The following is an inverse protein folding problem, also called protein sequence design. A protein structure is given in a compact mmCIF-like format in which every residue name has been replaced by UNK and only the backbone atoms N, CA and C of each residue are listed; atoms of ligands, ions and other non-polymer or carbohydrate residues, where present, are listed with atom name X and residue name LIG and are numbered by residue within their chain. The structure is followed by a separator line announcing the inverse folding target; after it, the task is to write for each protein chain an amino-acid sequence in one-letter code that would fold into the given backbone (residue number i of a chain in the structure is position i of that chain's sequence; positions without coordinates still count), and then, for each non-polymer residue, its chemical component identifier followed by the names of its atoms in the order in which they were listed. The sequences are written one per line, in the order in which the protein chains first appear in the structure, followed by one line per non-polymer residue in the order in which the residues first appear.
data_IF_433572172594
#
_entry.id   IF_433572172594
#
_cell.length_a   1.000
_cell.length_b   1.000
_cell.length_c   1.000
_cell.angle_alpha   90.00
_cell.angle_beta   90.00
_cell.angle_gamma   90.00
#
_symmetry.space_group_name_H-M   'P 1'
#
loop_
_entity.id
_entity.type
_entity.pdbx_description
1 polymer ?
#
# COMPACT_ATOMS: atom_id res chain seq x y z
N UNK A 1 -39.06 -16.61 60.82
CA UNK A 1 -38.20 -16.72 59.71
C UNK A 1 -39.02 -15.67 58.39
N UNK A 2 -38.42 -14.71 57.40
CA UNK A 2 -39.40 -13.69 56.99
C UNK A 2 -40.38 -14.60 55.84
N UNK A 3 -41.73 -14.07 55.59
CA UNK A 3 -42.37 -14.77 54.96
C UNK A 3 -42.17 -14.19 53.26
N UNK A 4 -42.25 -15.30 52.61
CA UNK A 4 -41.87 -15.31 51.29
C UNK A 4 -43.03 -15.80 50.55
N UNK A 5 -43.90 -16.60 50.85
CA UNK A 5 -45.24 -17.10 50.27
C UNK A 5 -45.47 -16.34 49.18
N UNK A 6 -45.67 -15.11 49.64
CA UNK A 6 -46.58 -14.14 48.64
C UNK A 6 -45.65 -13.87 47.41
N UNK A 7 -44.55 -13.59 47.19
CA UNK A 7 -43.11 -13.35 46.52
C UNK A 7 -43.23 -14.65 45.54
N UNK A 8 -43.06 -15.95 46.12
CA UNK A 8 -42.60 -16.75 45.47
C UNK A 8 -44.22 -17.03 44.79
N UNK A 9 -45.16 -17.30 44.90
CA UNK A 9 -46.37 -17.27 44.37
C UNK A 9 -46.10 -16.39 42.96
N UNK A 10 -46.13 -15.09 43.25
CA UNK A 10 -45.89 -14.19 41.97
C UNK A 10 -44.84 -14.23 41.03
N UNK A 11 -43.88 -15.23 41.44
CA UNK A 11 -42.62 -15.63 40.05
C UNK A 11 -43.56 -16.44 39.65
N UNK A 12 -43.58 -17.39 40.53
CA UNK A 12 -44.49 -18.60 40.11
C UNK A 12 -45.01 -18.26 38.49
N UNK A 13 -46.34 -17.48 39.16
CA UNK A 13 -47.26 -17.35 37.82
C UNK A 13 -46.56 -16.46 36.84
N UNK A 14 -45.49 -15.97 36.77
CA UNK A 14 -44.92 -15.06 35.85
C UNK A 14 -43.72 -16.15 34.69
N UNK A 15 -43.32 -17.19 35.66
CA UNK A 15 -42.70 -17.80 35.27
C UNK A 15 -43.38 -19.07 34.12
N UNK A 16 -44.96 -19.17 34.90
CA UNK A 16 -46.19 -19.91 34.31
C UNK A 16 -46.38 -19.44 33.20
N UNK A 17 -46.07 -18.07 33.08
CA UNK A 17 -45.97 -17.26 31.59
C UNK A 17 -45.58 -17.07 30.47
N UNK A 18 -44.58 -18.15 30.46
CA UNK A 18 -43.39 -17.78 29.69
C UNK A 18 -42.63 -17.03 29.17
N UNK A 19 -42.12 -16.06 29.96
CA UNK A 19 -41.60 -14.85 30.05
C UNK A 19 -39.77 -15.43 29.26
N UNK A 20 -39.46 -16.34 30.09
CA UNK A 20 -38.11 -16.57 29.77
C UNK A 20 -38.02 -16.85 28.00
N UNK A 21 -39.21 -17.87 27.40
CA UNK A 21 -39.37 -17.82 26.09
C UNK A 21 -39.48 -16.64 25.43
N UNK A 22 -40.11 -15.85 25.75
CA UNK A 22 -40.61 -14.38 24.51
C UNK A 22 -39.40 -13.50 25.16
N UNK A 23 -38.41 -13.55 26.28
CA UNK A 23 -37.45 -12.87 26.39
C UNK A 23 -36.40 -13.58 25.43
N UNK A 24 -36.19 -14.62 25.44
CA UNK A 24 -35.43 -15.52 24.56
C UNK A 24 -35.54 -15.26 22.55
N UNK A 25 -36.99 -14.98 22.48
CA UNK A 25 -37.38 -14.63 21.00
C UNK A 25 -36.82 -13.53 20.86
N UNK A 26 -36.82 -12.17 21.63
CA UNK A 26 -36.11 -11.44 21.25
C UNK A 26 -35.10 -11.01 21.13
N UNK A 27 -33.91 -12.02 22.03
CA UNK A 27 -32.41 -11.94 21.53
C UNK A 27 -31.69 -12.63 20.36
N UNK A 28 -33.18 -13.68 20.17
CA UNK A 28 -32.93 -14.14 19.09
C UNK A 28 -33.37 -13.46 17.38
N UNK A 29 -34.16 -12.57 17.57
CA UNK A 29 -34.46 -11.54 16.97
C UNK A 29 -33.32 -10.70 16.46
N UNK A 30 -33.01 -10.09 17.56
CA UNK A 30 -31.43 -9.56 17.58
C UNK A 30 -30.12 -9.86 16.87
N UNK A 31 -29.91 -11.05 17.37
CA UNK A 31 -29.05 -12.24 16.69
C UNK A 31 -29.10 -11.97 14.99
N UNK A 32 -30.65 -12.37 14.21
CA UNK A 32 -31.10 -12.60 12.94
C UNK A 32 -30.48 -11.12 12.34
N UNK A 33 -30.88 -10.06 13.48
CA UNK A 33 -30.54 -8.73 12.34
C UNK A 33 -29.13 -8.85 12.15
N UNK A 34 -28.28 -8.93 13.18
CA UNK A 34 -26.73 -9.44 12.87
C UNK A 34 -26.26 -10.02 11.80
N UNK A 35 -26.88 -11.11 12.05
CA UNK A 35 -26.69 -12.25 10.77
C UNK A 35 -26.94 -12.00 9.37
N UNK A 36 -28.14 -11.28 9.44
CA UNK A 36 -28.83 -10.57 8.09
C UNK A 36 -27.81 -9.62 7.20
N UNK A 37 -27.70 -8.88 8.44
CA UNK A 37 -26.34 -7.51 7.89
C UNK A 37 -24.92 -8.15 7.41
N UNK A 38 -24.63 -9.35 8.39
CA UNK A 38 -23.30 -10.18 8.15
C UNK A 38 -23.29 -11.00 6.47
N UNK A 39 -24.07 -11.41 6.65
CA UNK A 39 -24.87 -12.14 4.78
C UNK A 39 -24.49 -11.14 4.00
N UNK A 40 -25.14 -10.48 4.12
CA UNK A 40 -25.39 -8.98 3.15
C UNK A 40 -23.97 -8.65 2.58
N UNK A 41 -23.17 -8.34 3.32
CA UNK A 41 -21.71 -7.75 3.68
C UNK A 41 -20.94 -8.47 3.14
N UNK A 42 -21.07 -10.05 3.56
CA UNK A 42 -20.07 -11.21 2.88
C UNK A 42 -20.47 -11.81 1.50
N UNK A 43 -22.09 -11.81 0.91
CA UNK A 43 -22.30 -11.85 -0.31
C UNK A 43 -21.43 -11.22 -1.14
N UNK A 44 -20.96 -9.54 -0.88
CA UNK A 44 -21.13 -8.66 -1.74
C UNK A 44 -19.67 -8.27 -2.04
N UNK A 45 -18.86 -7.85 -0.73
CA UNK A 45 -17.69 -8.07 -0.69
C UNK A 45 -16.76 -8.75 -1.86
N UNK A 46 -16.79 -10.15 -2.29
CA UNK A 46 -16.49 -10.88 -3.10
C UNK A 46 -17.07 -10.14 -4.70
N UNK A 47 -18.09 -10.00 -4.75
CA UNK A 47 -18.64 -9.62 -6.60
C UNK A 47 -17.69 -8.31 -6.78
N UNK A 48 -17.78 -7.21 -5.33
CA UNK A 48 -17.01 -5.64 -5.58
C UNK A 48 -15.27 -6.73 -6.03
N UNK A 49 -14.81 -7.27 -4.91
CA UNK A 49 -13.43 -7.98 -5.07
C UNK A 49 -13.30 -8.37 -6.61
N UNK A 50 -14.48 -8.99 -7.10
CA UNK A 50 -13.80 -9.78 -8.85
C UNK A 50 -14.13 -8.82 -9.30
N UNK A 51 -14.93 -7.77 -9.51
CA UNK A 51 -15.02 -6.67 -10.38
C UNK A 51 -13.69 -5.89 -10.50
N UNK A 52 -13.12 -5.52 -9.26
CA UNK A 52 -11.92 -4.81 -9.37
C UNK A 52 -10.48 -5.91 -9.75
N UNK A 53 -10.64 -6.64 -9.18
CA UNK A 53 -9.62 -7.74 -9.76
C UNK A 53 -9.14 -7.79 -11.70
N UNK A 54 -10.85 -8.37 -11.76
CA UNK A 54 -10.98 -7.97 -13.51
C UNK A 54 -10.28 -6.87 -14.30
N UNK A 55 -10.82 -6.09 -13.44
CA UNK A 55 -9.78 -4.59 -13.71
C UNK A 55 -8.59 -4.48 -13.95
N UNK A 56 -8.08 -4.64 -12.51
CA UNK A 56 -6.71 -5.19 -12.03
C UNK A 56 -5.90 -6.21 -13.28
N UNK A 57 -6.34 -6.99 -13.29
CA UNK A 57 -5.76 -7.94 -14.33
C UNK A 57 -5.59 -6.64 -15.91
N UNK A 58 -6.87 -6.51 -16.27
CA UNK A 58 -6.38 -5.61 -17.70
C UNK A 58 -5.67 -4.38 -17.12
N UNK A 59 -5.83 -3.97 -15.94
CA UNK A 59 -4.28 -2.51 -16.21
C UNK A 59 -3.26 -3.38 -15.96
N UNK A 60 -2.63 -4.64 -15.46
CA UNK A 60 -1.43 -5.26 -15.45
C UNK A 60 -0.98 -5.93 -16.89
N UNK A 61 -2.20 -6.37 -17.58
CA UNK A 61 -1.70 -6.68 -19.33
C UNK A 61 -1.60 -5.41 -19.86
N UNK A 62 -2.40 -4.35 -19.60
CA UNK A 62 -1.74 -3.13 -20.54
C UNK A 62 -0.70 -2.45 -19.94
N UNK A 63 -0.21 -2.66 -18.79
CA UNK A 63 0.79 -2.37 -18.15
C UNK A 63 2.40 -3.05 -18.87
N UNK A 64 1.80 -4.23 -18.60
CA UNK A 64 3.21 -5.71 -19.35
C UNK A 64 3.42 -5.43 -20.79
N UNK A 65 2.46 -5.17 -21.75
CA UNK A 65 2.06 -4.71 -23.13
C UNK A 65 2.86 -3.47 -22.97
N UNK A 66 3.15 -1.79 -22.50
CA UNK A 66 3.62 -1.21 -22.64
C UNK A 66 5.38 -1.33 -22.23
N UNK A 67 5.47 -2.14 -21.35
CA UNK A 67 6.89 -2.42 -20.86
C UNK A 67 7.27 -3.26 -21.59
N UNK A 68 6.84 -4.36 -21.95
CA UNK A 68 7.13 -5.37 -23.33
C UNK A 68 7.81 -4.62 -24.65
N UNK A 69 7.02 -3.60 -24.71
CA UNK A 69 7.10 -2.47 -26.06
C UNK A 69 8.24 -1.52 -25.98
N UNK A 70 8.28 -1.26 -24.62
CA UNK A 70 9.79 -0.69 -23.98
C UNK A 70 10.47 -1.62 -24.54
N UNK A 71 10.88 -2.17 -23.65
CA UNK A 71 12.02 -3.36 -24.12
C UNK A 71 12.34 -4.05 -25.20
N UNK A 72 11.31 -3.94 -26.32
CA UNK A 72 11.48 -4.78 -27.56
C UNK A 72 12.16 -3.64 -27.90
N UNK A 73 12.36 -2.24 -27.73
CA UNK A 73 12.70 -0.96 -28.90
C UNK A 73 14.41 -0.94 -28.08
N UNK A 74 14.13 -1.25 -26.91
CA UNK A 74 16.01 -1.51 -25.94
C UNK A 74 16.24 -2.38 -26.65
N UNK A 75 15.83 -3.53 -26.65
CA UNK A 75 16.75 -4.66 -27.21
C UNK A 75 17.09 -5.00 -28.61
N UNK A 76 16.10 -4.00 -29.54
CA UNK A 76 16.14 -3.65 -30.97
C UNK A 76 17.63 -2.77 -30.92
N UNK A 77 17.71 -1.55 -30.23
CA UNK A 77 18.83 -0.70 -30.02
C UNK A 77 19.99 -1.12 -29.75
N UNK A 78 19.75 -2.71 -29.09
CA UNK A 78 21.17 -2.92 -28.48
C UNK A 78 21.84 -3.90 -29.40
N UNK A 79 21.00 -4.24 -29.72
CA UNK A 79 21.69 -5.67 -30.80
C UNK A 79 21.65 -5.28 -32.13
N UNK A 80 21.39 -4.28 -32.66
CA UNK A 80 21.31 -3.56 -34.21
C UNK A 80 22.58 -2.36 -33.67
N UNK A 81 22.35 -1.78 -33.31
CA UNK A 81 23.22 -0.24 -33.41
C UNK A 81 24.41 0.16 -32.61
N UNK A 82 24.30 -1.08 -31.07
CA UNK A 82 25.74 -0.81 -30.38
C UNK A 82 27.03 -1.84 -31.26
N UNK A 83 26.29 -3.09 -31.76
CA UNK A 83 27.33 -3.48 -32.89
C UNK A 83 27.58 -2.51 -33.89
N UNK A 84 26.81 -1.72 -34.24
CA UNK A 84 27.68 -1.19 -35.69
C UNK A 84 28.49 0.17 -35.16
N UNK A 85 27.63 1.28 -34.23
CA UNK A 85 28.85 1.66 -33.31
C UNK A 85 30.26 0.94 -32.86
N UNK A 86 30.22 -0.16 -32.30
CA UNK A 86 31.31 -0.52 -32.22
C UNK A 86 32.30 -1.27 -33.32
N UNK A 87 31.59 -1.63 -34.03
CA UNK A 87 32.55 -1.65 -35.27
C UNK A 87 33.05 0.16 -35.94
N UNK A 88 32.39 0.87 -36.15
CA UNK A 88 32.71 2.13 -36.41
C UNK A 88 34.03 2.77 -35.31
N UNK A 89 33.95 2.93 -34.04
CA UNK A 89 34.59 2.77 -32.81
C UNK A 89 36.01 2.62 -33.52
N UNK A 90 35.65 0.84 -33.56
CA UNK A 90 37.37 0.13 -34.16
C UNK A 90 37.96 0.61 -34.82
N UNK A 91 37.26 1.80 -35.93
CA UNK A 91 37.75 1.40 -37.12
C UNK A 91 38.28 2.88 -37.09
N UNK A 92 37.86 3.75 -36.15
CA UNK A 92 38.00 5.08 -36.04
C UNK A 92 39.60 4.96 -35.39
N UNK A 93 39.36 4.18 -33.99
CA UNK A 93 40.77 3.88 -33.17
C UNK A 93 41.82 2.89 -34.03
N UNK A 94 41.52 2.53 -35.21
CA UNK A 94 42.42 2.23 -36.07
C UNK A 94 43.30 3.35 -36.94
N UNK A 95 41.99 4.29 -37.50
CA UNK A 95 42.67 5.21 -38.41
C UNK A 95 42.96 6.89 -37.50
N UNK A 96 43.38 6.77 -36.37
CA UNK A 96 43.45 7.73 -35.40
C UNK A 96 44.96 7.98 -35.32
N UNK A 97 45.96 6.40 -34.87
CA UNK A 97 47.24 6.83 -35.42
C UNK A 97 47.93 7.27 -36.42
N UNK A 98 46.94 6.98 -37.98
CA UNK A 98 47.64 7.64 -38.80
C UNK A 98 47.22 9.03 -39.26
N UNK A 99 46.28 9.62 -38.88
CA UNK A 99 46.10 11.07 -38.36
C UNK A 99 47.49 11.48 -37.51
N UNK A 100 47.56 10.90 -36.63
CA UNK A 100 49.19 11.31 -35.78
C UNK A 100 50.02 11.60 -36.72
N UNK A 101 50.51 10.72 -37.18
CA UNK A 101 51.66 10.44 -38.17
C UNK A 101 51.37 11.42 -39.13
N UNK A 102 50.78 11.70 -39.89
CA UNK A 102 50.08 13.08 -41.05
C UNK A 102 50.48 13.70 -40.62
N UNK A 103 49.84 13.99 -38.87
CA UNK A 103 50.18 15.72 -38.19
C UNK A 103 51.87 15.71 -38.26
N UNK A 104 52.64 14.83 -37.71
CA UNK A 104 53.38 14.77 -37.10
C UNK A 104 54.91 14.93 -38.68
N UNK A 105 54.11 14.59 -39.44
CA UNK A 105 54.96 14.83 -41.10
C UNK A 105 54.94 15.96 -41.59
N UNK A 106 53.57 16.26 -41.60
CA UNK A 106 53.30 18.09 -41.61
C UNK A 106 54.55 19.15 -40.93
N UNK A 107 54.07 18.69 -39.60
CA UNK A 107 55.04 19.52 -38.51
C UNK A 107 56.48 19.32 -39.01
N UNK A 108 57.21 18.39 -39.38
CA UNK A 108 58.35 17.58 -39.84
C UNK A 108 58.87 18.54 -40.86
N UNK A 109 58.19 18.82 -42.09
CA UNK A 109 58.30 19.57 -42.87
C UNK A 109 58.39 20.70 -42.62
N UNK A 110 57.68 21.47 -41.86
CA UNK A 110 57.64 23.01 -41.34
C UNK A 110 58.66 23.21 -40.63
N UNK A 111 59.37 22.41 -39.91
CA UNK A 111 60.58 22.44 -39.23
C UNK A 111 61.79 22.64 -40.57
N UNK A 112 61.77 21.43 -41.20
CA UNK A 112 62.76 21.35 -42.25
C UNK A 112 62.97 22.39 -42.62
N UNK A 113 62.12 23.46 -43.18
CA UNK A 113 61.88 24.71 -44.34
C UNK A 113 62.67 25.75 -43.42
N UNK A 114 61.78 25.76 -42.09
CA UNK A 114 62.44 27.01 -40.99
C UNK A 114 64.28 26.54 -40.72
N UNK A 115 64.57 25.48 -40.20
CA UNK A 115 65.85 24.79 -40.46
C UNK A 115 67.17 25.18 -41.88
N UNK A 116 66.39 25.28 -43.20
CA UNK A 116 67.27 25.47 -44.12
C UNK A 116 67.00 27.14 -44.70
N UNK A 117 65.94 27.87 -43.97
CA UNK A 117 66.08 29.17 -44.02
C UNK A 117 66.54 29.66 -43.63
N UNK A 118 66.70 29.97 -41.93
CA UNK A 118 67.44 30.08 -40.93
C UNK A 118 69.14 30.28 -41.06
N UNK A 119 69.13 28.54 -41.27
CA UNK A 119 70.94 28.66 -41.58
C UNK A 119 71.03 29.53 -43.47
N UNK A 120 70.05 28.94 -43.79
CA UNK A 120 70.48 29.83 -45.50
C UNK A 120 70.54 31.76 -44.86
N UNK A 121 69.61 31.59 -43.81
CA UNK A 121 70.22 33.50 -43.69
C UNK A 121 71.28 34.11 -43.00
N UNK A 122 71.71 33.19 -41.68
CA UNK A 122 72.73 32.79 -41.11
C UNK A 122 74.08 32.70 -41.79
N UNK A 123 73.95 31.78 -42.55
CA UNK A 123 75.00 31.92 -43.58
C UNK A 123 75.32 32.75 -44.43
N UNK A 124 74.05 33.36 -45.03
CA UNK A 124 74.27 34.41 -45.94
C UNK A 124 74.63 36.00 -45.24
N UNK A 125 74.31 35.90 -43.90
CA UNK A 125 74.77 37.04 -43.64
C UNK A 125 75.93 37.49 -42.73
N UNK A 126 76.53 35.97 -42.31
CA UNK A 126 77.61 36.06 -41.70
C UNK A 126 78.60 35.35 -42.76
N UNK A 127 78.49 34.39 -43.74
CA UNK A 127 79.42 33.73 -44.54
C UNK A 127 80.40 34.61 -45.48
N UNK A 128 81.83 34.18 -45.48
CA UNK A 128 82.54 34.96 -46.26
C UNK A 128 82.07 34.77 -47.35
N UNK A 129 82.65 35.41 -49.04
CA UNK A 129 82.79 35.30 -50.41
C UNK A 129 83.61 33.97 -50.47
N UNK A 130 82.93 33.72 -51.07
CA UNK A 130 83.66 32.35 -51.75
C UNK A 130 85.20 32.03 -52.42
N UNK A 131 86.03 32.48 -52.12
CA UNK A 131 87.10 32.50 -52.54
C UNK A 131 88.05 30.91 -53.31
N UNK A 132 88.20 30.81 -54.18
CA UNK A 132 88.19 29.07 -55.13
C UNK A 132 88.97 27.95 -54.76
N UNK A 133 89.60 28.08 -53.11
CA UNK A 133 90.47 27.26 -52.03
C UNK A 133 90.19 27.59 -50.86
N UNK A 134 88.79 26.53 -50.47
CA UNK A 134 88.98 26.56 -48.94
C UNK A 134 87.39 26.51 -48.38
N UNK A 135 87.29 25.16 -47.67
CA UNK A 135 86.05 24.60 -47.69
C UNK A 135 85.56 25.23 -46.12
N UNK A 136 85.12 25.82 -45.68
CA UNK A 136 84.53 26.99 -44.49
C UNK A 136 83.21 26.56 -45.15
N UNK A 137 82.25 25.48 -44.16
CA UNK A 137 81.25 25.08 -44.24
C UNK A 137 80.10 26.23 -43.79
N UNK A 138 80.71 27.33 -43.85
CA UNK A 138 79.89 28.67 -43.56
C UNK A 138 80.56 29.48 -44.69
N UNK A 139 80.01 29.66 -45.70
CA UNK A 139 80.49 30.76 -46.98
C UNK A 139 78.61 30.90 -47.59
N UNK A 140 79.07 32.05 -48.07
CA UNK A 140 77.93 32.91 -48.74
C UNK A 140 77.13 31.93 -50.03
N UNK A 141 77.94 31.11 -50.62
CA UNK A 141 77.57 29.95 -51.80
C UNK A 141 76.55 28.88 -50.77
N UNK A 142 76.94 28.79 -49.90
CA UNK A 142 76.16 27.75 -49.09
C UNK A 142 75.02 28.08 -48.27
N UNK A 143 74.91 29.57 -48.15
CA UNK A 143 73.63 30.29 -47.83
C UNK A 143 73.30 30.40 -49.49
N UNK A 144 73.41 30.42 -50.16
CA UNK A 144 72.29 30.39 -51.74
C UNK A 144 71.86 29.19 -52.02
N UNK A 145 72.94 28.17 -51.51
CA UNK A 145 72.13 26.68 -51.96
C UNK A 145 71.54 26.26 -51.12
N UNK A 146 71.50 26.09 -49.68
CA UNK A 146 70.54 25.78 -48.37
C UNK A 146 68.57 26.93 -48.81
N UNK A 147 69.06 28.09 -48.80
CA UNK A 147 67.64 29.10 -49.61
C UNK A 147 67.45 28.28 -51.11
N UNK A 148 68.27 28.19 -52.13
CA UNK A 148 67.43 27.57 -53.17
C UNK A 148 67.30 25.97 -52.93
N UNK A 149 67.35 25.26 -52.00
CA UNK A 149 66.91 24.25 -51.41
C UNK A 149 65.59 24.09 -50.94
N UNK A 150 65.56 25.51 -49.84
CA UNK A 150 64.07 25.72 -49.18
C UNK A 150 63.14 26.24 -50.09
N UNK A 151 62.87 26.63 -51.00
CA UNK A 151 62.60 27.34 -52.25
C UNK A 151 61.99 26.19 -53.10
N UNK A 152 62.62 25.19 -53.59
CA UNK A 152 61.96 23.91 -53.99
C UNK A 152 61.61 23.15 -53.30
N UNK A 153 61.98 22.75 -51.71
CA UNK A 153 61.01 22.08 -50.50
C UNK A 153 59.76 22.87 -50.69
N UNK A 154 59.58 24.07 -50.81
CA UNK A 154 58.45 25.10 -50.35
C UNK A 154 57.60 24.53 -51.48
N UNK A 155 58.14 25.31 -53.19
CA UNK A 155 57.14 25.04 -53.95
C UNK A 155 56.30 23.64 -54.35
N UNK A 156 57.45 22.19 -54.25
CA UNK A 156 57.02 21.31 -54.53
C UNK A 156 56.13 20.64 -53.11
N UNK A 157 56.31 20.89 -52.16
CA UNK A 157 55.25 20.44 -50.68
C UNK A 157 53.92 21.71 -51.12
N UNK A 158 53.85 22.64 -50.93
CA UNK A 158 52.70 23.61 -50.68
C UNK A 158 51.38 23.43 -52.04
N UNK A 159 52.29 22.50 -53.13
CA UNK A 159 52.20 22.24 -54.20
C UNK A 159 50.56 21.45 -54.06
N UNK A 160 51.53 19.98 -53.27
CA UNK A 160 50.60 18.84 -53.02
C UNK A 160 49.76 19.23 -51.43
N UNK A 161 50.31 19.78 -50.49
CA UNK A 161 49.42 20.48 -49.56
C UNK A 161 48.42 21.05 -49.92
N UNK A 162 48.09 21.82 -51.11
CA UNK A 162 47.11 22.98 -51.19
C UNK A 162 45.91 21.95 -52.19
N UNK A 163 46.21 20.79 -52.54
CA UNK A 163 45.62 19.97 -53.33
C UNK A 163 44.79 19.32 -52.18
N UNK A 164 45.64 18.53 -51.08
CA UNK A 164 45.24 17.75 -50.21
C UNK A 164 43.92 18.82 -49.10
N UNK A 165 44.21 19.95 -48.89
CA UNK A 165 43.02 20.57 -48.27
C UNK A 165 42.02 21.11 -48.96
N UNK A 166 41.97 21.27 -50.08
CA UNK A 166 41.11 21.74 -50.91
C UNK A 166 40.15 20.72 -50.92
N UNK A 167 40.76 19.49 -51.21
CA UNK A 167 40.15 18.39 -50.95
C UNK A 167 39.06 17.84 -49.75
N UNK A 168 40.07 18.13 -48.59
CA UNK A 168 39.79 18.27 -47.10
C UNK A 168 38.57 18.94 -46.67
N UNK A 169 38.48 20.49 -47.14
CA UNK A 169 37.95 21.28 -46.74
C UNK A 169 36.33 20.96 -47.75
N UNK A 170 36.50 20.61 -48.80
CA UNK A 170 35.07 20.46 -49.91
C UNK A 170 34.29 19.31 -49.01
N UNK A 171 35.41 18.57 -48.51
CA UNK A 171 34.46 17.20 -47.91
C UNK A 171 34.42 17.92 -46.28
N UNK A 172 34.76 18.65 -45.65
CA UNK A 172 34.42 19.08 -44.66
C UNK A 172 33.20 20.06 -45.01
N UNK A 173 33.42 21.05 -45.69
CA UNK A 173 31.55 21.74 -45.26
C UNK A 173 30.87 21.12 -46.45
N UNK A 174 30.92 20.23 -46.95
CA UNK A 174 29.67 19.04 -47.13
C UNK A 174 29.40 18.32 -46.16
N UNK A 175 30.07 17.99 -45.34
CA UNK A 175 29.56 17.10 -44.48
C UNK A 175 29.08 18.20 -43.05
N UNK A 176 29.59 19.35 -42.86
CA UNK A 176 29.48 20.09 -42.07
C UNK A 176 27.85 20.30 -42.44
N UNK A 177 27.70 21.04 -43.49
CA UNK A 177 26.32 21.73 -44.36
C UNK A 177 25.23 20.78 -44.04
N UNK A 178 25.32 18.80 -45.08
CA UNK A 178 24.68 18.46 -45.07
C UNK A 178 24.40 17.60 -44.21
N UNK A 179 25.29 17.13 -43.05
CA UNK A 179 24.55 16.38 -42.05
C UNK A 179 24.29 17.12 -40.59
N UNK A 180 25.68 18.10 -40.30
CA UNK A 180 25.80 18.13 -38.47
C UNK A 180 24.90 19.47 -38.71
N UNK A 181 24.57 20.41 -39.90
CA UNK A 181 23.67 21.18 -39.50
C UNK A 181 22.14 20.87 -39.39
N UNK A 182 21.84 20.60 -39.86
CA UNK A 182 20.12 19.62 -40.26
C UNK A 182 20.27 18.68 -38.90
N UNK A 183 21.10 17.91 -38.19
CA UNK A 183 21.17 16.99 -36.94
C UNK A 183 21.07 18.32 -35.71
N UNK A 184 21.94 19.23 -35.75
CA UNK A 184 21.95 20.32 -34.69
C UNK A 184 20.41 21.20 -34.60
N UNK A 185 20.21 21.80 -35.85
CA UNK A 185 18.73 22.33 -35.79
C UNK A 185 17.54 21.46 -36.48
N UNK A 186 17.11 20.77 -36.05
CA UNK A 186 16.08 19.81 -36.62
C UNK A 186 14.78 19.97 -36.59
N UNK A 187 14.49 21.48 -36.67
CA UNK A 187 12.92 21.85 -36.63
C UNK A 187 13.23 23.00 -37.84
N UNK A 188 14.16 23.98 -38.31
CA UNK A 188 14.55 25.12 -39.16
C UNK A 188 14.74 24.14 -40.17
N UNK A 189 15.38 23.40 -40.41
CA UNK A 189 16.13 22.76 -41.89
C UNK A 189 15.57 21.88 -42.12
N UNK A 190 15.11 22.31 -43.95
CA UNK A 190 14.68 21.79 -44.90
C UNK A 190 15.53 20.41 -45.14
N UNK A 191 16.29 20.26 -44.99
CA UNK A 191 16.88 19.11 -45.73
C UNK A 191 16.78 18.22 -44.40
N UNK A 192 16.11 17.75 -43.58
CA UNK A 192 15.94 16.99 -42.44
C UNK A 192 14.43 16.84 -42.63
N UNK A 193 13.71 17.61 -42.84
CA UNK A 193 12.34 17.08 -43.28
C UNK A 193 12.74 15.86 -44.41
N UNK A 194 13.17 16.57 -45.86
CA UNK A 194 13.31 15.56 -46.73
C UNK A 194 14.00 13.97 -46.80
N UNK A 195 14.95 14.26 -45.64
CA UNK A 195 15.59 12.81 -44.72
C UNK A 195 14.25 12.17 -44.02
N UNK A 196 13.57 12.52 -43.82
CA UNK A 196 12.36 12.03 -42.98
C UNK A 196 11.17 11.52 -43.81
N UNK A 197 10.90 12.34 -44.83
CA UNK A 197 10.17 11.20 -46.01
C UNK A 197 10.57 10.29 -46.50
N UNK A 198 12.08 10.17 -46.88
CA UNK A 198 12.54 9.13 -47.16
C UNK A 198 12.65 8.25 -46.17
N UNK A 199 12.84 7.60 -44.74
CA UNK A 199 12.88 7.24 -43.97
C UNK A 199 11.47 6.31 -43.30
N UNK A 200 10.29 6.79 -43.88
CA UNK A 200 9.06 6.26 -44.08
C UNK A 200 8.66 6.31 -42.24
N UNK A 201 9.08 6.81 -41.47
CA UNK A 201 9.08 6.58 -40.08
C UNK A 201 7.66 6.39 -39.21
N UNK A 202 6.62 6.51 -39.96
CA UNK A 202 5.50 6.64 -39.70
C UNK A 202 5.19 4.99 -39.96
N UNK A 203 5.27 4.12 -41.17
CA UNK A 203 5.06 3.12 -41.82
C UNK A 203 5.79 2.15 -41.11
N UNK A 204 6.96 2.22 -40.45
CA UNK A 204 7.82 1.39 -39.66
C UNK A 204 7.42 1.37 -37.79
N UNK A 205 7.01 2.36 -37.72
CA UNK A 205 6.08 2.36 -36.03
C UNK A 205 4.45 1.94 -36.21
N UNK A 206 3.70 2.71 -37.43
CA UNK A 206 2.64 2.59 -37.16
C UNK A 206 2.15 1.68 -38.09
N UNK A 207 2.61 0.55 -38.43
CA UNK A 207 2.10 -0.06 -40.24
C UNK A 207 0.36 0.14 -40.45
N UNK A 208 -0.30 -0.17 -39.41
CA UNK A 208 -2.06 -0.28 -39.53
C UNK A 208 -2.96 1.29 -39.48
N UNK A 209 -2.25 2.52 -39.06
CA UNK A 209 -2.68 4.08 -38.30
C UNK A 209 -1.90 4.76 -39.57
N UNK A 210 -2.87 4.96 -40.55
CA UNK A 210 -2.18 6.01 -41.44
C UNK A 210 -2.59 7.31 -40.92
N UNK A 211 -3.00 7.74 -39.99
CA UNK A 211 -3.72 9.47 -39.72
C UNK A 211 -2.29 9.26 -38.51
N UNK A 212 -1.55 9.02 -38.01
CA UNK A 212 -0.56 8.96 -37.14
C UNK A 212 0.42 9.96 -37.62
N UNK A 213 0.16 11.38 -37.14
CA UNK A 213 1.91 12.38 -37.96
C UNK A 213 2.83 12.52 -36.82
N UNK A 214 3.36 11.68 -37.03
CA UNK A 214 4.31 11.74 -36.36
C UNK A 214 5.95 11.77 -37.76
N UNK A 215 7.06 12.47 -36.64
CA UNK A 215 8.22 12.81 -37.78
C UNK A 215 9.54 12.71 -36.91
N UNK A 216 10.17 12.61 -37.29
CA UNK A 216 12.02 12.37 -36.82
C UNK A 216 12.21 13.83 -36.04
N UNK A 217 11.82 14.71 -36.80
CA UNK A 217 12.13 16.10 -36.31
C UNK A 217 11.06 16.50 -35.24
N UNK A 218 9.89 15.72 -34.88
CA UNK A 218 9.08 16.18 -33.59
C UNK A 218 10.01 14.60 -32.38
N UNK A 219 10.35 13.82 -33.03
CA UNK A 219 10.64 12.81 -31.85
C UNK A 219 12.03 13.85 -31.14
N UNK A 220 13.14 13.99 -32.25
CA UNK A 220 14.35 14.73 -31.71
C UNK A 220 13.84 16.07 -30.64
N UNK A 221 13.32 17.05 -31.02
CA UNK A 221 12.62 18.22 -30.25
C UNK A 221 12.08 17.90 -28.91
N UNK A 222 10.66 16.63 -28.95
CA UNK A 222 10.04 16.16 -27.88
C UNK A 222 10.95 15.70 -26.65
N UNK A 223 12.07 15.05 -27.38
CA UNK A 223 12.50 14.27 -26.62
C UNK A 223 13.79 15.16 -25.79
N UNK A 224 14.45 16.43 -26.37
CA UNK A 224 15.14 17.44 -25.85
C UNK A 224 14.13 17.74 -24.93
N UNK A 225 12.90 18.31 -24.89
CA UNK A 225 12.10 18.86 -23.56
C UNK A 225 11.81 17.74 -22.92
N UNK A 226 12.25 16.53 -22.68
CA UNK A 226 12.38 15.57 -22.01
C UNK A 226 11.27 15.10 -21.25
N UNK A 227 9.99 14.70 -22.47
CA UNK A 227 8.91 14.36 -22.23
C UNK A 227 8.85 13.03 -22.22
N UNK A 228 7.76 12.15 -22.36
CA UNK A 228 7.66 11.03 -21.99
C UNK A 228 7.41 10.31 -23.29
N UNK A 229 8.01 8.69 -23.37
CA UNK A 229 7.81 8.23 -24.75
C UNK A 229 6.36 8.17 -24.82
N UNK A 230 5.60 8.39 -24.07
CA UNK A 230 3.67 8.04 -24.23
C UNK A 230 3.60 9.48 -25.44
N UNK A 231 4.33 10.62 -25.07
CA UNK A 231 3.40 11.54 -25.87
C UNK A 231 4.61 11.77 -27.01
N UNK A 232 5.60 11.44 -26.81
CA UNK A 232 6.77 11.52 -28.26
C UNK A 232 6.43 10.40 -28.97
N UNK A 233 6.05 9.78 -29.00
CA UNK A 233 5.60 8.43 -30.14
C UNK A 233 4.33 8.93 -30.73
N UNK A 234 3.39 9.43 -29.40
CA UNK A 234 2.14 9.50 -29.44
C UNK A 234 1.22 8.02 -29.76
N UNK A 235 1.72 7.42 -28.59
CA UNK A 235 1.65 5.93 -28.17
C UNK A 235 -0.11 6.08 -27.89
N UNK A 236 -0.77 7.34 -27.54
CA UNK A 236 -2.41 7.02 -27.79
C UNK A 236 -3.16 6.51 -28.95
N UNK A 237 -2.14 6.16 -30.26
CA UNK A 237 -3.16 5.42 -31.60
C UNK A 237 -3.01 3.96 -31.19
N UNK A 238 -2.36 3.29 -30.25
CA UNK A 238 -2.22 2.30 -29.63
C UNK A 238 -2.67 1.75 -28.37
N UNK A 239 -2.66 2.90 -27.57
CA UNK A 239 -3.46 2.70 -26.18
C UNK A 239 -4.14 4.00 -25.79
N UNK A 240 -5.05 4.36 -25.38
CA UNK A 240 -6.21 5.21 -25.57
C UNK A 240 -5.96 5.10 -23.53
N UNK A 241 -4.93 5.81 -23.12
CA UNK A 241 -5.10 5.82 -21.46
C UNK A 241 -5.83 6.53 -20.86
N UNK A 242 -6.81 7.74 -21.81
CA UNK A 242 -8.14 8.22 -21.26
C UNK A 242 -9.08 7.36 -20.98
N UNK A 243 -9.22 6.37 -22.15
CA UNK A 243 -9.99 4.98 -21.85
C UNK A 243 -10.50 4.50 -20.57
N UNK A 244 -9.34 3.89 -19.52
CA UNK A 244 -9.44 3.68 -18.63
C UNK A 244 -9.97 4.52 -17.18
N UNK A 245 -10.71 5.65 -17.68
CA UNK A 245 -11.52 6.29 -16.86
C UNK A 245 -12.74 5.33 -16.87
N UNK A 246 -12.87 4.74 -18.10
CA UNK A 246 -14.28 4.78 -18.24
C UNK A 246 -14.30 2.84 -17.58
N UNK A 247 -13.41 2.28 -16.96
CA UNK A 247 -12.95 1.26 -16.70
C UNK A 247 -13.71 0.65 -15.08
N UNK A 248 -14.10 1.62 -14.61
CA UNK A 248 -14.93 1.74 -13.59
C UNK A 248 -16.86 1.45 -14.32
N UNK A 249 -17.00 2.23 -15.15
CA UNK A 249 -18.32 1.66 -15.59
C UNK A 249 -18.37 0.35 -16.31
N UNK A 250 -17.33 0.26 -17.36
CA UNK A 250 -17.35 -1.01 -18.36
C UNK A 250 -17.58 -2.24 -17.44
N UNK A 251 -16.53 -2.31 -16.15
CA UNK A 251 -16.76 -3.44 -14.84
C UNK A 251 -17.36 -3.06 -13.99
N UNK A 252 -18.70 -2.64 -14.41
CA UNK A 252 -20.40 -2.67 -13.47
C UNK A 252 -19.37 -2.01 -12.05
N UNK A 253 -18.87 -1.45 -11.81
CA UNK A 253 -18.08 -1.30 -10.31
C UNK A 253 -18.74 -0.34 -9.28
N UNK A 254 -19.33 1.09 -9.93
CA UNK A 254 -20.95 1.31 -9.74
C UNK A 254 -21.74 0.60 -9.74
N UNK A 255 -22.38 0.07 -10.64
CA UNK A 255 -23.73 -0.62 -10.26
C UNK A 255 -23.44 -1.54 -9.31
N UNK A 256 -22.51 -2.90 -8.72
CA UNK A 256 -22.08 -3.67 -8.15
C UNK A 256 -22.04 -2.86 -6.60
N UNK A 257 -21.79 -1.58 -6.73
CA UNK A 257 -21.91 -1.15 -5.04
C UNK A 257 -23.09 -0.36 -4.69
N UNK A 258 -24.28 0.34 -6.06
CA UNK A 258 -25.02 0.11 -5.93
C UNK A 258 -26.81 -0.80 -5.45
N UNK A 259 -25.83 -2.22 -5.97
CA UNK A 259 -26.55 -3.29 -5.52
C UNK A 259 -26.36 -3.50 -4.26
N UNK A 260 -25.13 -3.36 -3.77
CA UNK A 260 -24.57 -3.54 -2.85
C UNK A 260 -25.34 -2.94 -1.22
N UNK A 261 -25.67 -1.60 -1.40
CA UNK A 261 -26.09 -0.55 -0.97
C UNK A 261 -28.05 -0.58 -0.81
N UNK A 262 -28.29 -1.28 -1.89
CA UNK A 262 -29.75 -2.16 -1.76
C UNK A 262 -29.90 -3.14 -1.00
N UNK A 263 -28.64 -4.06 -1.11
CA UNK A 263 -28.46 -5.60 -0.48
C UNK A 263 -28.76 -5.02 1.29
N UNK A 264 -27.45 -4.26 1.10
CA UNK A 264 -27.64 -4.06 2.86
C UNK A 264 -28.50 -2.81 3.29
N UNK A 265 -29.95 -3.28 3.69
CA UNK A 265 -30.84 -2.75 3.99
C UNK A 265 -31.75 -3.04 5.54
N UNK A 266 -31.50 -2.13 6.35
CA UNK A 266 -32.72 -2.55 7.56
C UNK A 266 -33.67 -2.22 7.44
N UNK A 267 -34.77 -3.56 7.62
CA UNK A 267 -36.25 -3.26 7.37
C UNK A 267 -36.83 -2.67 8.67
N UNK A 268 -37.82 -1.40 8.68
CA UNK A 268 -38.45 -0.86 9.79
C UNK A 268 -39.20 -2.20 10.22
N UNK A 269 -39.47 -2.01 11.65
CA UNK A 269 -40.58 -2.68 12.44
C UNK A 269 -40.06 -3.78 13.17
N UNK A 270 -38.74 -3.62 13.50
CA UNK A 270 -37.76 -4.68 14.38
C UNK A 270 -38.36 -4.66 16.02
N UNK A 271 -38.91 -5.39 16.12
CA UNK A 271 -39.56 -5.93 17.57
C UNK A 271 -38.39 -7.03 18.70
N UNK A 272 -37.60 -6.40 19.07
CA UNK A 272 -36.94 -7.23 19.91
C UNK A 272 -37.84 -7.46 21.55
N UNK A 273 -38.00 -6.79 21.74
CA UNK A 273 -39.10 -6.74 23.35
C UNK A 273 -40.63 -6.51 22.85
N UNK A 274 -42.00 -7.26 22.75
CA UNK A 274 -43.06 -7.66 22.76
C UNK A 274 -43.58 -6.70 24.00
N UNK A 275 -44.75 -5.93 23.89
CA UNK A 275 -45.36 -5.39 24.82
C UNK A 275 -45.86 -6.16 26.50
N UNK A 276 -46.13 -7.74 25.47
CA UNK A 276 -46.23 -9.17 26.51
C UNK A 276 -44.98 -8.61 27.61
N UNK A 277 -43.88 -8.82 26.72
CA UNK A 277 -43.01 -9.41 27.48
C UNK A 277 -42.14 -7.97 28.47
N UNK A 278 -42.76 -6.70 27.73
CA UNK A 278 -42.48 -5.81 28.47
C UNK A 278 -43.19 -5.40 30.06
N UNK A 279 -44.16 -5.99 29.90
CA UNK A 279 -45.46 -5.96 30.97
C UNK A 279 -44.66 -7.22 31.67
N UNK A 280 -44.83 -8.42 31.54
CA UNK A 280 -44.42 -9.14 32.56
C UNK A 280 -42.96 -9.16 32.86
N UNK A 281 -42.45 -8.09 32.31
CA UNK A 281 -40.94 -8.05 33.09
C UNK A 281 -41.36 -6.94 34.25
N UNK A 282 -41.77 -5.72 34.04
CA UNK A 282 -42.55 -4.90 34.67
C UNK A 282 -43.14 -5.29 36.03
N UNK A 283 -43.96 -6.73 35.83
CA UNK A 283 -44.95 -7.42 36.70
C UNK A 283 -43.91 -8.15 37.67
N UNK A 284 -42.61 -8.54 37.18
CA UNK A 284 -41.84 -9.43 37.86
C UNK A 284 -40.40 -8.53 38.74
N UNK A 285 -40.29 -7.00 37.99
CA UNK A 285 -40.00 -6.33 38.80
C UNK A 285 -41.10 -5.78 40.13
N UNK A 286 -42.14 -5.68 40.21
CA UNK A 286 -42.95 -5.45 40.82
C UNK A 286 -43.79 -6.67 41.58
N UNK A 287 -43.20 -7.88 41.49
CA UNK A 287 -43.81 -9.17 42.25
C UNK A 287 -43.41 -8.89 43.87
N UNK A 288 -42.50 -8.35 44.69
CA UNK A 288 -42.45 -8.26 45.74
C UNK A 288 -41.14 -8.92 46.17
N UNK A 289 -40.15 -8.94 44.72
CA UNK A 289 -38.87 -10.13 45.07
C UNK A 289 -37.82 -9.07 45.41
N UNK A 290 -37.98 -7.96 45.38
CA UNK A 290 -36.68 -7.07 45.95
C UNK A 290 -37.01 -6.44 47.12
N UNK A 291 -38.41 -6.70 47.87
CA UNK A 291 -38.76 -6.71 49.42
C UNK A 291 -38.35 -7.49 50.64
N UNK A 292 -37.67 -8.37 49.55
CA UNK A 292 -37.12 -9.30 50.54
C UNK A 292 -36.39 -9.51 51.51
N UNK A 293 -36.42 -9.07 53.05
CA UNK A 293 -35.25 -8.50 53.48
C UNK A 293 -34.28 -9.89 53.78
N UNK A 294 -33.42 -10.45 52.35
CA UNK A 294 -32.66 -11.60 52.82
C UNK A 294 -31.11 -11.34 54.10
N UNK A 295 -31.17 -10.44 54.42
CA UNK A 295 -30.13 -10.11 55.57
C UNK A 295 -31.16 -10.63 56.74
N UNK A 296 -32.04 -10.63 57.00
CA UNK A 296 -33.09 -11.04 58.45
C UNK A 296 -33.17 -12.41 58.27
N UNK A 297 -32.64 -13.33 57.60
CA UNK A 297 -32.36 -14.41 57.59
C UNK A 297 -31.14 -15.01 58.53
N UNK A 298 -29.87 -14.21 57.76
CA UNK A 298 -28.45 -14.46 58.48
C UNK A 298 -28.86 -13.58 59.90
N UNK A 299 -29.47 -12.69 60.39
CA UNK A 299 -29.02 -12.52 61.86
C UNK A 299 -30.41 -13.57 62.51
N UNK A 300 -31.53 -13.75 62.18
CA UNK A 300 -32.44 -15.13 62.99
C UNK A 300 -31.99 -16.16 63.30
N UNK A 301 -30.78 -16.46 62.43
CA UNK A 301 -30.08 -17.81 62.23
C UNK A 301 -28.73 -17.81 63.21
N UNK A 302 -28.56 -16.73 63.22
CA UNK A 302 -26.92 -16.29 64.20
C UNK A 302 -26.81 -16.94 65.35
N UNK A 303 -28.27 -17.21 66.18
CA UNK A 303 -28.48 -17.33 67.47
C UNK A 303 -28.60 -18.61 67.54
N UNK A 304 -27.80 -19.53 68.79
CA UNK A 304 -27.65 -20.93 68.89
C UNK A 304 -29.19 -21.82 69.17
N UNK A 305 -29.16 -22.56 68.71
CA UNK A 305 -30.65 -23.61 68.27
C UNK A 305 -31.10 -23.85 69.37
N UNK A 306 -29.80 -23.91 70.81
CA UNK A 306 -30.57 -24.11 72.11
C UNK A 306 -30.00 -23.06 72.83
N UNK A 307 -30.31 -23.03 74.00
CA UNK A 307 -29.85 -22.18 75.25
C UNK A 307 -28.50 -22.43 75.97
N UNK A 308 -28.91 -23.90 75.89
CA UNK A 308 -27.66 -24.79 76.66
C UNK A 308 -27.16 -25.59 75.70
N UNK A 309 -26.28 -26.48 76.09
CA UNK A 309 -24.98 -26.84 75.32
C UNK A 309 -25.29 -28.32 75.32
N UNK A 310 -26.22 -29.23 74.96
CA UNK A 310 -26.68 -30.54 75.37
C UNK A 310 -25.79 -31.89 75.92
N UNK A 311 -24.55 -31.63 75.08
CA UNK A 311 -23.55 -32.29 75.01
C UNK A 311 -22.80 -32.22 76.75
N UNK A 312 -22.78 -30.80 77.19
CA UNK A 312 -22.45 -30.10 77.90
C UNK A 312 -23.41 -30.54 79.81
N UNK A 313 -24.40 -30.13 79.32
CA UNK A 313 -25.86 -30.98 80.11
C UNK A 313 -25.88 -32.13 80.59
N UNK A 314 -25.66 -33.27 79.12
CA UNK A 314 -25.29 -34.35 78.97
C UNK A 314 -24.16 -35.20 79.83
N UNK A 315 -22.65 -34.47 79.59
CA UNK A 315 -22.08 -34.71 80.53
C UNK A 315 -22.40 -34.46 82.26
N UNK A 316 -22.62 -33.67 82.51
CA UNK A 316 -22.99 -32.92 84.32
C UNK A 316 -23.56 -33.88 84.69
N UNK A 317 -24.75 -34.30 83.76
CA UNK A 317 -25.67 -35.76 84.27
C UNK A 317 -24.88 -37.37 84.27
N UNK A 318 -24.42 -37.72 83.65
CA UNK A 318 -23.47 -38.40 83.73
C UNK A 318 -22.27 -38.57 85.08
N UNK A 319 -21.71 -37.07 85.32
CA UNK A 319 -21.23 -36.74 86.79
C UNK A 319 -21.35 -37.02 87.63
N UNK A 320 -22.59 -36.03 87.91
CA UNK A 320 -23.78 -36.68 88.91
C UNK A 320 -24.60 -37.88 89.12
N UNK A 321 -24.18 -38.93 88.35
CA UNK A 321 -24.49 -40.54 88.33
C UNK A 321 -23.58 -41.00 89.25
N UNK A 322 -22.07 -40.84 88.64
CA UNK A 322 -21.12 -41.19 89.55
C UNK A 322 -20.79 -40.86 90.88
N UNK A 323 -20.99 -39.76 91.19
CA UNK A 323 -21.09 -39.30 92.47
C UNK A 323 -21.80 -39.53 93.53
N UNK A 324 -23.20 -40.46 93.43
CA UNK A 324 -24.40 -41.12 93.93
C UNK A 324 -23.98 -41.96 94.85
N UNK A 325 -24.62 -42.13 95.74
CA UNK A 325 -23.98 -43.03 96.99
C UNK A 325 -24.90 -44.41 96.96
N UNK A 326 -24.51 -45.51 97.52
CA UNK A 326 -24.37 -46.98 97.08
C UNK A 326 -26.74 -47.08 97.54
N UNK A 327 -27.19 -47.79 96.61
CA UNK A 327 -28.82 -47.87 96.99
C UNK A 327 -29.71 -46.94 96.06
N UNK A 328 -29.22 -46.11 95.22
CA UNK A 328 -30.01 -45.03 94.42
C UNK A 328 -29.63 -45.62 92.58
N UNK A 329 -29.84 -46.76 92.59
CA UNK A 329 -29.32 -47.46 91.05
C UNK A 329 -30.50 -46.93 90.36
N UNK A 330 -31.83 -46.81 90.47
CA UNK A 330 -32.81 -46.30 89.70
C UNK A 330 -32.51 -45.38 89.10
N UNK A 331 -31.86 -44.07 90.16
CA UNK A 331 -31.73 -42.85 89.57
C UNK A 331 -30.59 -42.38 88.70
N UNK A 332 -29.79 -43.04 89.08
CA UNK A 332 -28.03 -43.53 88.30
C UNK A 332 -28.17 -43.82 86.90
N UNK A 333 -29.54 -44.95 86.76
CA UNK A 333 -30.08 -45.32 85.18
C UNK A 333 -30.31 -44.87 84.50
N UNK A 334 -31.70 -43.79 85.26
CA UNK A 334 -32.24 -42.46 84.89
C UNK A 334 -31.75 -41.86 84.63
N UNK A 335 -30.62 -41.00 85.18
CA UNK A 335 -29.45 -39.83 84.92
C UNK A 335 -28.30 -40.41 83.47
N UNK A 336 -28.42 -41.35 83.66
CA UNK A 336 -27.35 -42.47 82.53
C UNK A 336 -28.27 -41.84 81.26
N UNK A 337 -29.40 -42.56 81.09
CA UNK A 337 -30.21 -42.54 80.17
C UNK A 337 -30.84 -41.26 79.75
N UNK A 338 -31.17 -40.25 80.50
CA UNK A 338 -31.26 -38.69 79.76
C UNK A 338 -29.88 -38.74 79.39
N UNK A 339 -28.68 -38.69 80.22
CA UNK A 339 -27.18 -38.26 79.38
C UNK A 339 -27.56 -38.59 77.81
N UNK A 340 -27.69 -39.75 77.65
CA UNK A 340 -27.45 -40.34 76.35
C UNK A 340 -28.83 -39.85 75.55
N UNK A 341 -30.06 -39.50 75.57
CA UNK A 341 -31.17 -38.89 74.77
C UNK A 341 -30.45 -37.50 74.75
N UNK A 342 -29.92 -36.74 75.75
CA UNK A 342 -29.58 -35.25 75.35
C UNK A 342 -28.19 -35.31 74.64
N UNK A 343 -27.37 -36.48 74.60
CA UNK A 343 -26.40 -37.32 72.87
C UNK A 343 -26.72 -37.05 71.92
N UNK A 344 -28.05 -37.79 71.83
CA UNK A 344 -28.72 -38.37 70.73
C UNK A 344 -29.58 -36.79 70.08
N UNK A 345 -29.84 -35.85 70.67
CA UNK A 345 -30.74 -35.09 70.58
C UNK A 345 -29.71 -34.01 69.80
N UNK A 346 -28.56 -34.44 70.28
CA UNK A 346 -27.81 -32.88 70.39
C UNK A 346 -26.90 -33.69 68.46
N UNK A 347 -26.68 -34.93 68.36
CA UNK A 347 -26.54 -35.82 67.34
C UNK A 347 -27.04 -35.34 66.22
N UNK A 348 -28.53 -35.48 66.16
CA UNK A 348 -29.67 -36.27 65.27
C UNK A 348 -30.41 -34.85 64.95
N UNK A 349 -30.61 -33.61 66.08
CA UNK A 349 -31.26 -32.75 65.92
C UNK A 349 -30.55 -30.96 65.93
N UNK A 350 -29.72 -31.04 67.00
CA UNK A 350 -29.05 -29.81 66.74
C UNK A 350 -27.86 -30.00 65.54
N UNK A 351 -27.30 -30.87 65.87
CA UNK A 351 -25.68 -30.42 64.92
C UNK A 351 -26.67 -30.34 63.34
N UNK A 352 -27.29 -31.27 63.01
CA UNK A 352 -28.11 -31.05 61.37
C UNK A 352 -28.72 -29.63 60.84
N UNK A 353 -29.79 -29.11 62.28
CA UNK A 353 -29.82 -28.05 62.31
C UNK A 353 -29.20 -27.23 62.63
N UNK A 354 -28.34 -27.08 62.93
CA UNK A 354 -26.88 -25.87 62.88
C UNK A 354 -26.34 -26.07 61.96
N UNK A 355 -26.21 -26.84 60.89
CA UNK A 355 -25.82 -27.13 59.41
C UNK A 355 -26.48 -26.41 58.52
N UNK A 356 -27.89 -26.47 58.56
CA UNK A 356 -28.77 -25.88 57.64
C UNK A 356 -29.44 -24.65 57.62
N UNK A 357 -29.00 -24.21 58.88
CA UNK A 357 -28.86 -22.77 59.37
C UNK A 357 -27.96 -21.86 58.88
N UNK A 358 -26.67 -22.48 58.75
CA UNK A 358 -25.59 -21.84 58.39
C UNK A 358 -25.57 -21.86 56.58
N UNK A 359 -26.23 -23.25 56.06
CA UNK A 359 -26.63 -23.08 54.79
C UNK A 359 -27.42 -22.41 54.04
N UNK A 360 -28.51 -22.45 55.17
CA UNK A 360 -29.43 -20.83 54.05
C UNK A 360 -29.10 -19.77 54.50
N UNK A 361 -28.60 -19.34 55.60
CA UNK A 361 -27.80 -18.01 56.00
C UNK A 361 -27.08 -17.51 54.93
N UNK A 362 -26.14 -18.34 53.96
CA UNK A 362 -24.77 -18.36 52.85
C UNK A 362 -26.08 -18.23 51.79
N UNK A 363 -27.03 -18.79 51.77
CA UNK A 363 -27.73 -18.62 50.27
C UNK A 363 -28.81 -17.88 50.46
N UNK A 364 -29.15 -17.42 51.24
CA UNK A 364 -29.59 -15.58 51.68
C UNK A 364 -29.27 -14.65 51.37
N UNK A 365 -27.89 -14.90 51.56
CA UNK A 365 -27.13 -13.26 51.61
C UNK A 365 -26.14 -13.35 49.75
N UNK A 366 -26.43 -15.17 49.35
CA UNK A 366 -25.62 -14.99 48.42
C UNK A 366 -26.73 -14.46 47.16
N UNK A 367 -27.66 -14.81 47.21
CA UNK A 367 -29.01 -15.08 46.27
C UNK A 367 -29.13 -13.52 46.32
N UNK A 368 -29.46 -12.65 47.40
CA UNK A 368 -29.28 -11.07 48.12
C UNK A 368 -28.25 -10.38 47.02
N UNK A 369 -27.31 -10.75 46.45
CA UNK A 369 -26.43 -9.88 46.20
C UNK A 369 -26.70 -10.50 44.46
N UNK A 370 -26.94 -11.68 44.17
CA UNK A 370 -26.87 -11.90 42.41
C UNK A 370 -28.25 -11.53 41.95
N UNK A 371 -29.13 -11.20 42.63
CA UNK A 371 -30.45 -10.75 42.01
C UNK A 371 -30.71 -9.34 41.38
N UNK A 372 -29.41 -8.86 42.79
CA UNK A 372 -29.56 -7.39 42.26
C UNK A 372 -28.93 -6.80 40.92
N UNK A 373 -27.99 -7.71 40.13
CA UNK A 373 -27.52 -7.80 39.11
C UNK A 373 -25.96 -6.26 38.73
N UNK A 374 -25.94 -6.04 39.94
CA UNK A 374 -24.62 -4.73 40.47
C UNK A 374 -25.92 -3.41 40.39
N UNK A 375 -27.21 -3.60 40.33
CA UNK A 375 -27.86 -2.44 40.95
C UNK A 375 -28.64 -2.37 42.21
N UNK A 376 -29.00 -1.13 42.44
CA UNK A 376 -29.66 -1.40 43.95
C UNK A 376 -30.65 -1.97 44.25
N UNK A 377 -31.53 -2.23 43.49
CA UNK A 377 -32.49 -3.91 43.50
C UNK A 377 -32.61 -4.62 42.57
N UNK A 378 -32.83 -5.78 42.49
CA UNK A 378 -33.97 -6.54 41.02
C UNK A 378 -34.99 -5.37 40.24
N UNK A 379 -35.77 -4.92 41.02
CA UNK A 379 -36.36 -3.51 40.39
C UNK A 379 -35.94 -3.21 39.32
N UNK A 380 -34.97 -2.25 40.23
CA UNK A 380 -34.26 -1.19 39.20
C UNK A 380 -33.24 -1.83 37.92
N UNK A 381 -32.51 -3.21 38.16
CA UNK A 381 -32.07 -3.64 37.27
C UNK A 381 -33.01 -4.18 35.90
N UNK A 382 -34.11 -4.80 35.95
CA UNK A 382 -35.05 -5.14 35.26
C UNK A 382 -35.92 -3.60 34.49
N UNK A 383 -36.09 -2.66 35.27
CA UNK A 383 -36.00 -1.21 34.42
C UNK A 383 -35.12 -0.93 33.67
N UNK A 384 -34.17 -0.98 34.33
CA UNK A 384 -32.75 -0.17 33.59
C UNK A 384 -32.80 -0.84 32.15
N UNK A 385 -32.47 -2.41 32.36
CA UNK A 385 -32.74 -3.45 31.29
C UNK A 385 -33.61 -3.28 30.10
N UNK A 386 -34.83 -3.12 30.83
CA UNK A 386 -36.27 -3.27 29.78
C UNK A 386 -35.74 -1.99 28.89
N UNK A 387 -35.24 -0.84 29.42
CA UNK A 387 -35.53 0.97 28.85
C UNK A 387 -34.16 0.93 28.25
N UNK A 388 -33.02 0.17 28.74
CA UNK A 388 -32.33 -0.20 27.45
C UNK A 388 -32.29 -0.80 26.14
N UNK A 389 -32.93 -1.90 26.49
CA UNK A 389 -33.34 -2.79 25.62
C UNK A 389 -34.88 -1.95 24.24
N UNK A 390 -35.73 -1.30 25.03
CA UNK A 390 -36.42 -0.25 24.13
C UNK A 390 -36.08 0.96 23.77
N UNK A 391 -34.78 1.18 23.99
CA UNK A 391 -33.71 2.52 23.27
C UNK A 391 -33.11 1.80 22.39
N UNK A 392 -32.48 0.72 22.14
CA UNK A 392 -31.91 0.07 21.00
C UNK A 392 -32.79 -0.45 20.17
N UNK A 393 -34.17 -1.03 20.53
CA UNK A 393 -35.33 -0.93 19.30
C UNK A 393 -35.40 0.32 18.89
N UNK A 394 -36.22 1.39 19.27
CA UNK A 394 -36.12 2.71 18.81
C UNK A 394 -35.21 3.42 17.95
N UNK A 395 -33.74 3.06 18.45
CA UNK A 395 -32.83 3.67 17.56
C UNK A 395 -32.72 2.97 16.60
N UNK A 396 -33.07 1.30 16.17
CA UNK A 396 -33.12 0.30 14.81
C UNK A 396 -34.06 0.65 14.42
N UNK A 397 -35.22 1.22 15.01
CA UNK A 397 -36.08 1.45 13.99
C UNK A 397 -36.18 2.64 13.03
N UNK A 398 -36.00 3.69 14.05
CA UNK A 398 -36.11 5.04 13.30
C UNK A 398 -34.74 5.84 12.91
N UNK A 399 -33.43 5.29 13.42
CA UNK A 399 -32.28 6.27 12.93
C UNK A 399 -31.40 4.90 12.42
N UNK A 400 -31.76 3.70 12.61
CA UNK A 400 -30.91 2.34 12.19
C UNK A 400 -30.99 2.16 10.85
N UNK A 401 -31.86 2.51 10.45
CA UNK A 401 -31.76 2.09 8.69
C UNK A 401 -31.30 3.35 7.83
N UNK A 402 -31.59 4.68 8.10
CA UNK A 402 -30.66 5.67 7.82
C UNK A 402 -28.86 5.84 7.78
N UNK A 403 -29.05 4.87 9.26
CA UNK A 403 -27.43 4.71 9.47
C UNK A 403 -27.07 3.73 8.72
N UNK A 404 -27.55 2.17 8.87
CA UNK A 404 -27.01 1.68 8.07
C UNK A 404 -26.83 2.02 6.60
N UNK A 405 -27.96 2.45 6.13
CA UNK A 405 -27.58 2.91 4.37
C UNK A 405 -26.39 3.86 4.24
N UNK A 406 -25.98 4.93 5.01
CA UNK A 406 -25.24 5.87 5.59
C UNK A 406 -23.46 5.25 5.68
N UNK A 407 -23.35 4.24 6.01
CA UNK A 407 -22.56 3.15 6.35
C UNK A 407 -21.95 2.97 5.22
N UNK A 408 -23.11 1.69 4.58
CA UNK A 408 -22.96 1.38 3.30
C UNK A 408 -22.58 1.97 1.79
N UNK A 409 -23.04 3.08 2.16
CA UNK A 409 -22.78 4.26 1.12
C UNK A 409 -21.08 4.40 1.21
N UNK A 410 -21.03 5.10 2.63
CA UNK A 410 -19.54 5.36 2.83
C UNK A 410 -18.53 4.53 2.36
N UNK A 411 -18.87 3.05 2.37
CA UNK A 411 -18.06 2.16 2.51
C UNK A 411 -17.66 1.81 0.65
N UNK A 412 -19.01 1.98 0.39
CA UNK A 412 -18.67 2.09 -1.53
C UNK A 412 -18.03 3.33 -1.87
N UNK A 413 -18.73 4.20 -1.47
CA UNK A 413 -17.83 5.42 -1.78
C UNK A 413 -16.12 5.00 -1.63
N UNK A 414 -15.57 4.71 -0.44
CA UNK A 414 -14.56 4.75 -0.09
C UNK A 414 -13.93 3.75 -0.94
N UNK A 415 -14.54 2.50 -1.53
CA UNK A 415 -13.73 1.51 -2.35
C UNK A 415 -13.66 1.90 -4.02
N UNK A 416 -15.14 2.82 -4.53
CA UNK A 416 -14.83 3.89 -5.61
C UNK A 416 -13.68 4.68 -6.18
N UNK A 417 -13.67 5.87 -4.89
CA UNK A 417 -12.38 6.44 -4.76
C UNK A 417 -11.28 5.26 -4.92
N UNK A 418 -10.64 4.59 -4.36
CA UNK A 418 -9.81 3.58 -3.86
C UNK A 418 -8.90 3.23 -5.85
N UNK A 419 -10.24 3.09 -6.59
CA UNK A 419 -10.59 2.66 -7.94
C UNK A 419 -9.58 3.65 -8.52
N UNK A 420 -10.59 4.52 -8.86
CA UNK A 420 -10.49 6.16 -9.26
C UNK A 420 -8.98 6.79 -9.10
N UNK A 421 -8.34 6.51 -7.78
CA UNK A 421 -7.27 7.09 -7.60
C UNK A 421 -6.04 6.21 -8.14
N UNK A 422 -6.16 5.14 -8.19
CA UNK A 422 -5.54 3.93 -8.98
C UNK A 422 -5.45 4.33 -10.20
N UNK A 423 -6.70 4.06 -10.99
CA UNK A 423 -6.54 4.58 -12.75
C UNK A 423 -5.95 5.72 -12.99
N UNK A 424 -6.18 7.03 -12.25
CA UNK A 424 -5.99 8.50 -12.38
C UNK A 424 -4.04 8.15 -12.43
N UNK A 425 -3.81 7.46 -11.22
CA UNK A 425 -2.22 7.25 -10.95
C UNK A 425 -1.49 7.00 -12.48
N UNK A 426 -2.32 5.38 -12.82
CA UNK A 426 -1.54 4.86 -14.00
C UNK A 426 -1.42 6.46 -14.92
N UNK A 427 -3.03 6.74 -15.77
CA UNK A 427 -2.92 7.99 -16.58
C UNK A 427 -2.07 8.92 -16.31
N UNK A 428 -1.86 9.36 -15.35
CA UNK A 428 -0.63 10.42 -14.54
C UNK A 428 0.73 9.97 -15.31
N UNK A 429 1.03 8.60 -14.72
CA UNK A 429 2.60 8.59 -14.37
C UNK A 429 2.79 8.20 -16.16
N UNK A 430 1.68 7.78 -16.68
CA UNK A 430 1.87 6.95 -17.96
C UNK A 430 1.65 8.39 -19.00
N UNK A 431 1.51 9.28 -18.71
CA UNK A 431 1.71 10.56 -19.79
C UNK A 431 2.89 11.18 -19.10
N UNK A 432 3.27 11.51 -17.48
CA UNK A 432 3.75 12.62 -17.30
C UNK A 432 5.22 11.72 -16.59
N UNK A 433 5.05 10.30 -16.20
CA UNK A 433 6.34 10.31 -15.86
C UNK A 433 7.30 8.89 -16.56
N UNK A 434 6.47 8.36 -16.84
CA UNK A 434 7.09 6.68 -17.60
C UNK A 434 7.74 6.99 -18.90
N UNK A 435 8.95 6.60 -19.09
CA UNK A 435 9.90 6.53 -20.19
C UNK A 435 10.12 8.09 -20.34
N UNK A 436 10.41 8.39 -19.56
CA UNK A 436 11.20 9.86 -20.13
C UNK A 436 12.34 10.39 -21.00
N UNK A 437 12.67 10.36 -21.97
CA UNK A 437 13.70 10.79 -23.05
C UNK A 437 14.76 11.52 -23.01
N UNK A 438 14.75 11.89 -22.27
CA UNK A 438 16.11 12.92 -21.41
C UNK A 438 17.71 11.80 -21.21
N UNK A 439 17.84 10.89 -21.37
CA UNK A 439 18.65 9.68 -21.66
C UNK A 439 18.85 9.91 -23.02
N UNK A 440 18.29 9.48 -23.68
CA UNK A 440 18.06 9.67 -24.99
C UNK A 440 18.86 10.97 -26.40
N UNK A 441 18.01 11.83 -25.65
CA UNK A 441 18.29 13.20 -25.53
C UNK A 441 19.91 13.65 -25.59
N UNK A 442 20.34 13.21 -24.33
CA UNK A 442 22.10 13.47 -23.68
C UNK A 442 22.50 12.86 -24.66
N UNK A 443 21.96 11.48 -25.36
CA UNK A 443 22.81 10.76 -25.96
C UNK A 443 22.95 10.85 -27.46
N UNK A 444 22.01 11.34 -27.82
CA UNK A 444 21.67 12.42 -28.93
C UNK A 444 22.98 13.36 -29.33
N UNK A 445 22.86 14.36 -28.58
CA UNK A 445 23.54 15.20 -28.05
C UNK A 445 24.92 14.83 -27.88
N UNK A 446 25.41 13.94 -27.46
CA UNK A 446 26.98 13.21 -27.34
C UNK A 446 27.35 12.89 -28.78
N UNK A 447 26.18 12.06 -29.26
CA UNK A 447 26.60 11.80 -30.48
C UNK A 447 27.04 12.84 -31.61
N UNK A 448 26.29 13.89 -31.52
CA UNK A 448 26.97 15.08 -32.19
C UNK A 448 27.93 15.98 -31.64
N UNK A 449 28.07 15.91 -30.49
CA UNK A 449 29.52 16.59 -30.21
C UNK A 449 30.47 15.50 -30.42
N UNK A 450 30.39 14.34 -30.35
CA UNK A 450 31.54 13.83 -30.89
C UNK A 450 31.49 13.26 -32.23
N UNK A 451 30.66 13.75 -33.33
CA UNK A 451 30.88 13.31 -34.54
C UNK A 451 31.23 15.08 -35.18
N UNK A 452 30.38 15.95 -34.83
CA UNK A 452 30.48 16.58 -35.78
C UNK A 452 31.16 17.75 -34.54
N UNK A 453 31.09 18.37 -33.28
CA UNK A 453 32.27 19.17 -33.06
C UNK A 453 33.35 18.93 -32.73
N UNK A 454 33.81 16.97 -32.75
CA UNK A 454 35.40 17.05 -32.61
C UNK A 454 36.48 16.45 -33.33
N UNK A 455 35.23 16.15 -34.31
CA UNK A 455 35.95 15.43 -36.29
C UNK A 455 35.94 16.17 -37.24
N UNK A 456 34.62 16.45 -37.05
CA UNK A 456 34.50 17.78 -38.27
C UNK A 456 34.55 19.42 -38.11
N UNK A 457 34.72 19.88 -36.71
CA UNK A 457 34.91 20.96 -36.13
C UNK A 457 36.60 21.09 -35.71
N UNK A 458 37.50 21.72 -35.60
CA UNK A 458 37.22 22.76 -36.85
C UNK A 458 38.29 22.56 -38.46
N UNK A 459 37.28 22.68 -39.56
CA UNK A 459 37.93 23.14 -41.04
C UNK A 459 37.67 24.19 -40.68
#
# INVERSE_FOLDING_TARGET
LPDVTYALRNITSIMEGNIVSEVRQGRDQFHKIQRDIQRAVNQTIPVVSSSVRKAGESLEETASNITSMIDRINRDINRVYIPHLKVAQDHIDQYSIYRYYVGLGVSGILLTILMCLTFGLFCGICGKRPDGYGDDCCNKGSGARFLMMAVWIIFLLTSVLMIITTAHMLVGVVAQRGICEPLKNPHDNRLFNLADDWLHVKRLLYPKNPQADITMSWIVTKCHANETLYNVLKLKYLIELDSLRSYVDRYAISSTIDDMRKMINLKPGIVILTDSATSKLNDLAQSGLSDIKFYQYAELLKDNITNINLEHLGNRLRQVSDELPPGHDDIRDSLIKNAHDLEHYHRDLVMPMTSLSEQLSKNALTLQEHIKFNHGSMSEAIHSLVDEVMNAQTFLNKDGPEYVQYLATKFGDAFLNQVNDFLEHLITNGKETVGRCGPVSNAYNATLVASCNKILDPF
#
